data_IF_279839516209
#
_entry.id   IF_279839516209
#
_cell.length_a   1.000
_cell.length_b   1.000
_cell.length_c   1.000
_cell.angle_alpha   90.00
_cell.angle_beta   90.00
_cell.angle_gamma   90.00
#
_symmetry.space_group_name_H-M   'P 1'
#
loop_
_entity.id
_entity.type
_entity.pdbx_description
1 polymer ?
#
# COMPACT_ATOMS: atom_id res chain seq x y z
N UNK A 1 -7.27 19.23 37.55
CA UNK A 1 -7.87 19.86 36.34
C UNK A 1 -8.04 18.66 35.44
N UNK A 2 -8.78 17.62 35.06
CA UNK A 2 -8.58 17.01 34.02
C UNK A 2 -9.09 17.20 32.86
N UNK A 3 -8.60 17.48 31.85
CA UNK A 3 -8.91 18.04 30.42
C UNK A 3 -10.30 18.00 30.15
N UNK A 4 -11.13 19.13 30.08
CA UNK A 4 -12.36 18.40 29.13
C UNK A 4 -12.32 17.97 27.70
N UNK A 5 -13.25 16.99 27.81
CA UNK A 5 -13.52 16.18 26.68
C UNK A 5 -13.41 17.28 24.91
N UNK A 6 -12.67 16.82 24.12
CA UNK A 6 -12.56 18.05 22.82
C UNK A 6 -13.02 17.26 21.49
N UNK A 7 -14.16 18.29 20.57
CA UNK A 7 -14.86 17.58 19.71
C UNK A 7 -14.35 17.57 18.55
N UNK A 8 -13.98 17.23 17.19
CA UNK A 8 -13.12 17.03 16.22
C UNK A 8 -14.36 16.60 14.88
N UNK A 9 -13.85 17.07 13.68
CA UNK A 9 -14.60 16.41 12.93
C UNK A 9 -13.35 15.78 11.61
N UNK A 10 -13.28 14.20 11.65
CA UNK A 10 -12.66 13.77 10.87
C UNK A 10 -13.36 13.81 9.18
N UNK A 11 -12.71 14.67 8.47
CA UNK A 11 -12.90 14.78 7.10
C UNK A 11 -12.37 14.34 6.19
N UNK A 12 -12.95 13.43 4.98
CA UNK A 12 -12.59 12.78 3.87
C UNK A 12 -12.74 13.54 2.63
N UNK A 13 -11.65 13.78 1.90
CA UNK A 13 -12.44 14.46 0.55
C UNK A 13 -11.40 13.18 -0.70
N UNK A 14 -12.59 13.32 -1.54
CA UNK A 14 -12.03 12.06 -2.21
C UNK A 14 -11.94 12.59 -4.05
N UNK A 15 -10.98 12.70 -4.58
CA UNK A 15 -10.58 13.42 -5.98
C UNK A 15 -9.97 12.49 -6.47
N UNK A 16 -10.83 12.96 -7.97
CA UNK A 16 -10.64 12.29 -9.59
C UNK A 16 -9.39 12.34 -9.87
N UNK A 17 -8.28 11.68 -10.90
CA UNK A 17 -7.03 11.83 -11.00
C UNK A 17 -6.69 13.34 -11.59
N UNK A 18 -7.98 13.76 -12.35
CA UNK A 18 -7.89 15.59 -12.60
C UNK A 18 -7.52 16.66 -11.33
N UNK A 19 -7.85 15.89 -10.87
CA UNK A 19 -7.83 17.01 -9.61
C UNK A 19 -9.29 17.54 -8.90
N UNK A 20 -10.65 17.03 -9.65
CA UNK A 20 -11.51 17.25 -9.08
C UNK A 20 -12.27 17.14 -7.92
N UNK A 21 -12.34 17.28 -7.21
CA UNK A 21 -13.52 16.64 -5.92
C UNK A 21 -14.65 16.22 -6.46
N UNK A 22 -14.58 14.63 -5.76
CA UNK A 22 -15.62 13.63 -6.22
C UNK A 22 -16.65 13.68 -4.99
N UNK A 23 -16.49 13.25 -3.99
CA UNK A 23 -16.84 13.54 -2.42
C UNK A 23 -16.59 13.86 -1.51
N UNK A 24 -17.25 14.44 -0.59
CA UNK A 24 -17.02 14.67 0.65
C UNK A 24 -17.89 14.14 2.15
N UNK A 25 -17.06 13.21 2.69
CA UNK A 25 -17.37 12.64 3.64
C UNK A 25 -16.88 12.90 5.12
N UNK A 26 -17.56 13.17 6.53
CA UNK A 26 -17.39 13.39 7.19
C UNK A 26 -17.93 12.87 8.64
N UNK A 27 -17.24 12.93 9.38
CA UNK A 27 -17.73 12.43 11.15
C UNK A 27 -17.07 12.84 12.00
N UNK A 28 -17.95 13.57 13.16
CA UNK A 28 -17.69 14.05 13.99
C UNK A 28 -17.14 12.89 15.45
N UNK A 29 -16.11 13.18 16.18
CA UNK A 29 -15.35 12.43 17.19
C UNK A 29 -15.33 13.37 18.32
N UNK A 30 -15.64 12.99 19.66
CA UNK A 30 -15.10 13.55 21.02
C UNK A 30 -14.49 12.37 21.60
N UNK A 31 -13.10 13.24 21.81
CA UNK A 31 -12.12 12.38 22.87
C UNK A 31 -11.87 12.93 24.11
N UNK A 32 -11.16 11.84 24.86
CA UNK A 32 -10.97 12.29 26.02
C UNK A 32 -9.09 12.54 25.73
N UNK A 33 -8.30 13.40 26.69
CA UNK A 33 -6.85 13.56 26.81
C UNK A 33 -6.45 11.94 26.60
N UNK A 34 -5.26 11.61 25.65
CA UNK A 34 -5.20 10.56 25.86
C UNK A 34 -5.52 9.21 24.91
N UNK A 35 -6.83 9.57 24.58
CA UNK A 35 -7.83 8.85 24.10
C UNK A 35 -7.34 8.47 22.72
N UNK A 36 -6.93 7.21 22.38
CA UNK A 36 -7.23 6.97 20.45
C UNK A 36 -8.24 6.27 20.18
N UNK A 37 -8.97 6.76 19.01
CA UNK A 37 -10.03 5.79 18.67
C UNK A 37 -9.90 6.19 16.76
N UNK A 38 -10.32 4.10 16.83
CA UNK A 38 -10.50 3.72 15.02
C UNK A 38 -11.98 4.81 14.92
N UNK A 39 -11.76 5.16 13.82
CA UNK A 39 -12.65 5.49 13.36
C UNK A 39 -13.25 5.39 11.32
N UNK A 40 -14.11 4.82 11.59
CA UNK A 40 -14.46 4.31 9.83
C UNK A 40 -15.68 5.16 9.12
N UNK A 41 -15.62 5.71 8.36
CA UNK A 41 -16.26 6.34 7.59
C UNK A 41 -16.25 6.06 6.11
N UNK A 42 -17.56 6.00 5.76
CA UNK A 42 -17.66 5.41 4.33
C UNK A 42 -18.37 6.26 3.12
N UNK A 43 -18.02 5.74 1.68
CA UNK A 43 -18.16 6.90 0.36
C UNK A 43 -19.10 6.32 0.23
N UNK A 44 -20.43 7.29 -0.17
CA UNK A 44 -21.32 6.79 -1.50
C UNK A 44 -20.78 6.22 -2.74
N UNK A 45 -21.73 5.27 -3.47
CA UNK A 45 -20.72 4.63 -4.94
C UNK A 45 -20.13 5.54 -5.20
N UNK A 46 -19.09 5.47 -6.19
CA UNK A 46 -18.30 5.69 -7.31
C UNK A 46 -18.94 5.39 -8.07
N UNK A 47 -19.78 5.94 -8.86
CA UNK A 47 -20.31 5.45 -10.49
C UNK A 47 -19.25 5.18 -11.19
N UNK A 48 -18.94 4.52 -12.04
CA UNK A 48 -18.18 4.33 -13.08
C UNK A 48 -17.08 5.05 -12.92
N UNK A 49 -15.94 3.95 -11.89
CA UNK A 49 -14.62 4.19 -11.53
C UNK A 49 -13.33 4.18 -12.98
N UNK A 50 -12.82 5.34 -13.13
CA UNK A 50 -11.55 4.67 -13.93
C UNK A 50 -11.04 3.33 -13.40
N UNK A 51 -10.40 2.65 -13.93
CA UNK A 51 -9.95 1.68 -13.31
C UNK A 51 -8.02 2.16 -13.67
N UNK A 52 -7.64 1.54 -12.22
CA UNK A 52 -5.51 1.06 -12.17
C UNK A 52 -5.80 -0.01 -12.70
N UNK A 53 -5.07 0.03 -14.07
CA UNK A 53 -3.64 -0.75 -14.14
C UNK A 53 -2.29 -0.12 -14.58
N UNK A 54 -1.71 -1.35 -14.74
CA UNK A 54 0.07 -0.76 -15.21
C UNK A 54 0.03 -0.25 -16.59
N UNK A 55 -0.94 0.22 -17.47
CA UNK A 55 -0.83 1.02 -18.85
C UNK A 55 -1.66 1.83 -18.51
N UNK A 56 -2.54 1.94 -17.56
CA UNK A 56 -3.81 3.36 -17.50
C UNK A 56 -3.28 4.60 -16.12
N UNK A 57 -2.72 3.76 -15.21
CA UNK A 57 -1.85 4.82 -13.98
C UNK A 57 -2.97 5.48 -13.62
N UNK A 58 -4.31 5.48 -13.48
CA UNK A 58 -5.39 6.06 -13.10
C UNK A 58 -5.83 6.12 -11.36
N UNK A 59 -5.06 7.18 -11.33
CA UNK A 59 -4.97 7.40 -9.30
C UNK A 59 -5.83 8.24 -8.76
N UNK A 60 -6.59 7.92 -7.69
CA UNK A 60 -7.32 8.78 -7.22
C UNK A 60 -6.55 9.33 -5.83
N UNK A 61 -6.76 10.83 -5.43
CA UNK A 61 -6.47 11.11 -3.56
C UNK A 61 -7.85 11.13 -2.56
N UNK A 62 -7.34 10.43 -1.82
CA UNK A 62 -7.99 10.97 -0.14
C UNK A 62 -7.29 11.61 0.47
N UNK A 63 -7.51 12.84 0.69
CA UNK A 63 -7.10 13.41 1.89
C UNK A 63 -8.00 13.76 2.94
N UNK A 64 -7.30 13.05 4.28
CA UNK A 64 -7.80 13.08 5.23
C UNK A 64 -7.82 14.18 6.49
N UNK A 65 -8.59 14.89 6.69
CA UNK A 65 -8.17 16.15 7.49
C UNK A 65 -9.25 16.00 9.02
N UNK A 66 -8.53 16.10 10.07
CA UNK A 66 -8.78 16.43 11.57
C UNK A 66 -9.23 17.80 11.83
N UNK A 67 -10.52 18.46 12.36
CA UNK A 67 -10.38 19.76 11.86
C UNK A 67 -11.72 19.99 13.36
N UNK A 68 -11.01 20.56 14.32
CA UNK A 68 -11.25 21.35 14.89
C UNK A 68 -12.99 21.86 14.87
N UNK A 69 -13.73 21.82 15.51
CA UNK A 69 -15.16 22.73 15.58
C UNK A 69 -15.54 23.59 16.24
N UNK A 70 -14.55 24.12 16.84
CA UNK A 70 -14.81 25.27 17.43
C UNK A 70 -14.09 26.45 16.70
N UNK A 71 -13.33 26.44 16.40
CA UNK A 71 -11.97 27.11 15.44
C UNK A 71 -11.71 26.88 14.01
N UNK A 72 -13.03 25.78 13.30
CA UNK A 72 -12.87 25.58 12.28
C UNK A 72 -11.67 25.71 11.07
N UNK A 73 -10.13 24.77 11.72
CA UNK A 73 -9.01 25.03 11.42
C UNK A 73 -8.92 23.27 11.56
N UNK A 74 -8.08 23.00 9.94
CA UNK A 74 -7.76 21.74 10.37
C UNK A 74 -5.98 21.93 11.24
N UNK A 75 -6.32 20.91 11.70
CA UNK A 75 -4.91 20.97 12.73
C UNK A 75 -4.03 19.77 12.56
N UNK A 76 -4.98 18.74 11.51
CA UNK A 76 -4.16 17.45 10.43
C UNK A 76 -4.26 17.25 9.46
N UNK A 77 -3.44 16.91 8.98
CA UNK A 77 -3.90 16.62 7.45
C UNK A 77 -2.98 15.87 6.97
N UNK A 78 -3.56 14.49 5.99
CA UNK A 78 -2.93 12.99 5.50
C UNK A 78 -3.49 12.96 4.20
N UNK A 79 -2.40 12.79 3.35
CA UNK A 79 -3.37 12.26 1.84
C UNK A 79 -2.26 11.06 1.54
N UNK A 80 -3.46 10.12 0.59
CA UNK A 80 -3.09 8.58 0.72
C UNK A 80 -3.47 8.69 -1.23
N UNK A 81 -2.99 7.84 -2.16
CA UNK A 81 -3.09 7.41 -3.23
C UNK A 81 -4.32 6.58 -3.35
N UNK A 82 -5.15 6.15 -4.23
CA UNK A 82 -6.05 5.00 -4.13
C UNK A 82 -6.48 4.82 -5.79
N UNK A 83 -6.20 3.52 -6.00
CA UNK A 83 -6.46 3.02 -7.64
C UNK A 83 -7.67 2.08 -7.36
N UNK A 84 -8.56 2.30 -8.49
CA UNK A 84 -9.75 1.25 -8.23
C UNK A 84 -9.24 0.07 -9.46
N UNK A 85 -9.31 -1.09 -8.90
CA UNK A 85 -9.11 -2.50 -9.07
C UNK A 85 -9.70 -3.39 -8.63
N UNK A 86 -9.73 -4.48 -9.29
CA UNK A 86 -9.92 -6.25 -8.63
C UNK A 86 -9.61 -6.67 -9.89
N UNK A 87 -9.22 -7.95 -8.89
CA UNK A 87 -8.18 -8.93 -9.72
C UNK A 87 -8.39 -10.44 -8.79
N UNK A 88 -7.83 -11.63 -9.25
CA UNK A 88 -8.01 -13.24 -9.29
C UNK A 88 -7.04 -14.24 -10.01
N UNK A 89 -6.66 -14.66 -8.98
CA UNK A 89 -5.95 -16.01 -9.69
C UNK A 89 -6.83 -17.25 -9.40
N UNK A 90 -6.38 -18.14 -10.64
CA UNK A 90 -7.62 -19.06 -10.38
C UNK A 90 -6.64 -20.36 -11.43
N UNK A 91 -6.69 -21.24 -10.92
CA UNK A 91 -5.77 -22.47 -11.50
C UNK A 91 -5.78 -23.06 -12.79
N UNK A 92 -6.96 -22.67 -13.66
CA UNK A 92 -6.78 -22.80 -14.57
C UNK A 92 -6.95 -22.09 -15.85
N UNK A 93 -7.46 -20.74 -15.41
CA UNK A 93 -7.47 -19.10 -16.46
C UNK A 93 -6.26 -18.66 -16.10
N UNK A 94 -5.30 -18.58 -14.79
CA UNK A 94 -4.41 -18.06 -14.40
C UNK A 94 -5.03 -16.77 -13.59
N UNK A 95 -4.03 -15.47 -13.69
CA UNK A 95 -4.57 -13.99 -13.32
C UNK A 95 -5.53 -13.59 -13.85
N UNK A 96 -6.22 -12.47 -13.44
CA UNK A 96 -6.92 -11.61 -14.01
C UNK A 96 -7.24 -10.44 -13.29
N UNK A 97 -6.77 -9.14 -14.33
CA UNK A 97 -7.14 -7.70 -13.54
C UNK A 97 -8.20 -7.10 -13.74
N UNK A 98 -9.49 -6.69 -13.79
CA UNK A 98 -10.16 -5.53 -14.10
C UNK A 98 -11.30 -6.70 -15.04
N UNK A 99 -11.22 -7.88 -14.64
CA UNK A 99 -12.60 -8.98 -15.12
C UNK A 99 -11.57 -9.46 -16.48
N UNK A 100 -10.45 -9.37 -16.72
CA UNK A 100 -9.58 -9.74 -18.12
C UNK A 100 -8.40 -10.36 -17.84
N UNK A 101 -8.15 -11.61 -18.42
CA UNK A 101 -6.54 -12.47 -18.28
C UNK A 101 -5.83 -11.62 -18.43
N UNK A 102 -4.73 -11.52 -17.58
CA UNK A 102 -3.43 -10.80 -17.37
C UNK A 102 -2.34 -11.22 -17.38
N UNK A 103 -1.30 -11.24 -18.09
CA UNK A 103 -0.32 -12.41 -18.12
C UNK A 103 0.76 -11.15 -17.29
N UNK A 104 1.52 -11.82 -16.09
CA UNK A 104 1.67 -11.22 -15.30
C UNK A 104 3.46 -11.22 -15.76
N UNK A 105 4.59 -10.31 -16.17
CA UNK A 105 5.26 -10.43 -16.78
C UNK A 105 6.58 -9.59 -15.89
N UNK A 106 7.07 -10.11 -15.28
CA UNK A 106 7.81 -10.03 -13.96
C UNK A 106 9.44 -10.00 -13.53
N UNK A 107 10.39 -9.35 -12.63
CA UNK A 107 11.35 -9.46 -12.13
C UNK A 107 11.52 -9.09 -10.72
N UNK A 108 12.29 -9.92 -10.30
CA UNK A 108 12.59 -9.83 -9.07
C UNK A 108 13.91 -8.30 -8.47
N UNK A 109 13.49 -7.98 -7.58
CA UNK A 109 14.93 -6.37 -7.25
C UNK A 109 15.02 -6.79 -6.10
N UNK A 110 16.66 -6.80 -5.91
CA UNK A 110 17.25 -6.56 -4.53
C UNK A 110 17.58 -4.91 -4.36
N UNK A 111 17.59 -4.48 -3.37
CA UNK A 111 18.06 -3.14 -2.79
C UNK A 111 19.29 -2.51 -3.29
N UNK A 112 20.03 -3.01 -3.16
CA UNK A 112 21.33 -2.48 -3.11
C UNK A 112 21.97 -2.06 -4.45
N UNK A 113 22.99 -1.72 -4.74
CA UNK A 113 23.62 -1.09 -5.85
C UNK A 113 25.22 -0.96 -5.67
N UNK A 114 26.43 -1.35 -6.32
CA UNK A 114 27.99 -0.96 -6.68
C UNK A 114 27.91 0.16 -6.60
N UNK A 115 28.41 0.86 -5.98
CA UNK A 115 29.49 0.73 -4.62
C UNK A 115 28.55 0.75 -2.99
N UNK A 116 27.50 1.54 -3.68
CA UNK A 116 26.90 2.44 -2.36
C UNK A 116 25.97 1.24 -1.23
N UNK A 117 25.64 -0.01 -1.87
CA UNK A 117 25.11 -0.83 -1.17
C UNK A 117 23.45 -0.42 -1.51
N UNK A 118 22.41 0.04 -0.34
CA UNK A 118 21.01 0.54 -0.45
C UNK A 118 21.23 2.09 -1.64
N UNK A 119 20.51 1.83 -2.26
CA UNK A 119 20.18 2.85 -3.65
C UNK A 119 19.13 3.15 -4.01
N UNK A 120 19.19 4.60 -4.79
CA UNK A 120 17.82 4.84 -5.13
C UNK A 120 16.87 3.76 -6.35
N UNK A 121 15.47 4.14 -5.38
CA UNK A 121 14.30 3.15 -5.79
C UNK A 121 13.66 3.57 -7.57
N UNK A 122 13.55 4.55 -7.62
CA UNK A 122 12.79 4.84 -8.78
C UNK A 122 13.26 4.87 -10.33
N UNK A 123 14.69 5.01 -10.53
CA UNK A 123 15.19 4.60 -11.42
C UNK A 123 15.22 2.78 -12.01
N UNK A 124 14.77 2.43 -11.09
CA UNK A 124 15.35 0.67 -11.26
C UNK A 124 13.67 0.69 -11.78
N UNK A 125 12.53 1.10 -11.16
CA UNK A 125 11.43 0.45 -11.39
C UNK A 125 10.72 1.15 -12.59
N UNK A 126 11.68 2.53 -13.20
CA UNK A 126 11.38 2.96 -14.76
C UNK A 126 12.21 2.15 -15.81
N UNK A 127 13.22 1.74 -15.48
CA UNK A 127 14.22 0.72 -16.31
C UNK A 127 12.86 -0.68 -16.59
N UNK A 128 12.49 -1.06 -15.25
CA UNK A 128 11.82 -2.25 -15.48
C UNK A 128 10.79 -1.93 -16.17
N UNK A 129 10.14 -1.26 -16.37
CA UNK A 129 8.79 -0.64 -16.98
C UNK A 129 8.93 0.00 -18.50
N UNK A 130 10.68 0.43 -18.86
CA UNK A 130 10.87 0.46 -20.07
C UNK A 130 11.06 -0.64 -20.77
N UNK A 131 11.41 -1.91 -19.61
CA UNK A 131 12.07 -3.33 -20.09
C UNK A 131 10.42 -3.97 -20.75
N UNK A 132 9.43 -3.62 -20.28
CA UNK A 132 8.01 -4.00 -20.72
C UNK A 132 7.25 -4.94 -19.73
N UNK A 133 8.45 -4.28 -18.29
CA UNK A 133 7.89 -5.47 -16.86
C UNK A 133 6.40 -4.44 -16.74
N UNK A 134 5.26 -5.59 -16.37
CA UNK A 134 3.91 -5.17 -15.82
C UNK A 134 3.92 -5.92 -14.43
N UNK A 135 4.58 -6.64 -13.91
CA UNK A 135 4.98 -7.37 -12.28
C UNK A 135 6.22 -6.98 -12.10
N UNK A 136 6.65 -6.98 -10.71
CA UNK A 136 7.39 -6.89 -9.63
C UNK A 136 7.41 -7.35 -8.33
N UNK A 137 8.38 -8.41 -8.13
CA UNK A 137 8.40 -9.26 -6.89
C UNK A 137 9.23 -8.39 -5.82
N UNK A 138 9.23 -7.96 -5.19
CA UNK A 138 9.65 -6.72 -4.15
C UNK A 138 10.04 -8.10 -2.80
N UNK A 139 11.30 -8.69 -3.19
CA UNK A 139 11.77 -9.61 -1.96
C UNK A 139 13.61 -9.67 -1.76
N UNK A 140 14.16 -10.25 -0.40
CA UNK A 140 12.94 -11.04 0.13
C UNK A 140 12.81 -10.27 1.51
N UNK A 141 12.57 -8.50 1.72
CA UNK A 141 12.36 -8.07 2.45
C UNK A 141 11.60 -6.89 1.48
N UNK A 142 10.74 -6.25 2.75
CA UNK A 142 9.97 -4.92 1.91
C UNK A 142 10.91 -3.62 1.86
N UNK A 143 10.35 -2.98 0.82
CA UNK A 143 11.85 -1.62 0.47
C UNK A 143 10.40 -0.74 0.73
N UNK A 144 11.62 0.47 0.69
CA UNK A 144 11.42 1.86 0.66
C UNK A 144 9.65 2.20 0.18
N UNK A 145 9.12 3.16 0.45
CA UNK A 145 8.00 3.43 0.26
C UNK A 145 8.54 4.62 -1.10
N UNK A 146 9.00 5.07 -1.56
CA UNK A 146 9.30 5.72 -2.73
C UNK A 146 9.62 4.65 -4.31
N UNK A 147 9.64 3.44 -3.62
CA UNK A 147 9.55 2.04 -4.45
C UNK A 147 7.95 1.78 -4.78
N UNK A 148 7.43 1.74 -3.96
CA UNK A 148 5.73 1.57 -3.86
C UNK A 148 5.07 2.50 -4.85
N UNK A 149 5.32 3.38 -4.26
CA UNK A 149 5.42 5.24 -4.87
C UNK A 149 5.56 5.35 -6.39
N UNK A 150 6.63 4.80 -7.08
CA UNK A 150 7.10 4.58 -8.26
C UNK A 150 6.18 3.07 -8.60
N UNK A 151 6.10 1.79 -8.33
CA UNK A 151 4.96 1.17 -8.51
C UNK A 151 3.64 1.51 -9.11
N UNK A 152 2.99 2.29 -8.06
CA UNK A 152 1.63 3.19 -8.02
C UNK A 152 1.86 3.72 -9.71
N UNK A 153 2.75 4.71 -9.74
CA UNK A 153 2.38 5.78 -10.50
C UNK A 153 2.74 5.22 -12.11
N UNK A 154 4.02 4.78 -12.38
CA UNK A 154 4.70 3.86 -13.56
C UNK A 154 3.76 2.68 -13.99
N UNK A 155 3.38 2.22 -13.01
CA UNK A 155 2.54 1.24 -13.50
C UNK A 155 3.03 -0.14 -13.38
N UNK A 156 3.46 -1.00 -11.69
CA UNK A 156 3.45 -2.00 -11.94
C UNK A 156 2.65 -2.70 -10.75
N UNK A 157 2.62 -4.20 -11.15
CA UNK A 157 1.72 -5.11 -9.89
C UNK A 157 3.19 -5.25 -8.95
N UNK A 158 2.48 -5.40 -7.72
CA UNK A 158 3.35 -6.34 -6.96
C UNK A 158 3.68 -6.87 -5.99
N UNK A 159 4.25 -7.73 -5.96
CA UNK A 159 4.46 -9.27 -4.56
C UNK A 159 5.51 -8.48 -3.79
N UNK A 160 5.00 -8.28 -2.08
CA UNK A 160 6.04 -8.18 -1.34
C UNK A 160 6.33 -8.89 0.11
N UNK A 161 7.33 -9.41 0.78
CA UNK A 161 7.44 -10.31 1.34
C UNK A 161 8.31 -9.61 2.60
N UNK A 162 8.31 -10.24 3.75
CA UNK A 162 8.77 -10.56 4.45
C UNK A 162 10.36 -11.67 4.74
N UNK A 163 11.28 -11.48 5.53
CA UNK A 163 12.73 -12.55 4.94
C UNK A 163 12.57 -13.54 6.09
N UNK A 164 11.72 -14.57 5.96
CA UNK A 164 11.70 -15.87 6.36
C UNK A 164 12.33 -17.01 5.18
N UNK A 165 13.59 -17.04 5.46
CA UNK A 165 14.23 -17.73 4.49
C UNK A 165 15.06 -18.77 5.01
N UNK A 166 15.40 -20.10 3.78
CA UNK A 166 16.01 -21.05 4.29
C UNK A 166 15.48 -21.96 5.25
N UNK A 167 15.53 -21.85 6.66
CA UNK A 167 14.98 -22.18 7.43
C UNK A 167 14.11 -21.36 8.68
N UNK A 168 13.32 -22.39 9.12
CA UNK A 168 12.55 -21.72 10.18
C UNK A 168 13.36 -22.17 11.70
N UNK A 169 13.99 -21.25 12.16
CA UNK A 169 14.94 -21.77 13.75
C UNK A 169 13.96 -22.35 14.83
N UNK A 170 14.55 -22.97 15.43
CA UNK A 170 13.81 -23.42 16.75
C UNK A 170 14.51 -22.84 17.95
N UNK A 171 14.15 -21.12 17.43
CA UNK A 171 14.82 -19.98 18.21
C UNK A 171 13.18 -19.14 19.30
N UNK A 172 13.03 -19.40 20.55
CA UNK A 172 12.29 -18.45 21.22
C UNK A 172 12.04 -16.82 20.57
N UNK A 173 11.00 -16.57 20.34
CA UNK A 173 9.91 -15.21 20.15
C UNK A 173 10.83 -14.84 18.67
N UNK A 174 11.34 -15.80 17.94
CA UNK A 174 11.28 -15.61 15.98
C UNK A 174 10.13 -15.91 15.16
N UNK A 175 9.33 -16.52 15.81
CA UNK A 175 7.61 -16.32 14.94
C UNK A 175 6.83 -15.07 15.92
N UNK A 176 7.19 -14.87 16.77
CA UNK A 176 6.72 -13.40 17.37
C UNK A 176 7.15 -11.98 16.56
N UNK A 177 8.43 -12.35 16.39
CA UNK A 177 9.05 -11.25 15.76
C UNK A 177 8.49 -11.39 14.14
N UNK A 178 8.75 -12.37 13.33
CA UNK A 178 7.86 -12.82 12.08
C UNK A 178 6.62 -12.24 11.81
N UNK A 179 5.29 -12.70 13.23
CA UNK A 179 4.74 -11.90 13.01
C UNK A 179 4.09 -10.66 12.98
N UNK A 180 5.25 -9.72 13.91
CA UNK A 180 4.78 -8.74 13.89
C UNK A 180 5.69 -7.69 12.70
N UNK A 181 6.88 -8.45 12.16
CA UNK A 181 6.84 -7.47 10.84
C UNK A 181 6.28 -8.07 9.50
N UNK A 182 5.50 -9.22 9.24
CA UNK A 182 4.27 -9.10 8.68
C UNK A 182 3.46 -8.19 9.04
N UNK A 183 2.90 -8.07 10.24
CA UNK A 183 1.67 -6.89 10.26
C UNK A 183 2.04 -5.33 9.80
N UNK A 184 3.53 -5.28 10.15
CA UNK A 184 3.89 -4.09 9.84
C UNK A 184 4.18 -3.62 8.26
N UNK A 185 4.59 -4.51 7.67
CA UNK A 185 4.56 -4.45 6.00
C UNK A 185 3.06 -4.28 5.56
N UNK A 186 2.53 -5.12 5.97
CA UNK A 186 1.21 -4.84 5.71
C UNK A 186 0.45 -3.48 5.74
N UNK A 187 0.44 -3.12 7.17
CA UNK A 187 -0.37 -2.29 7.75
C UNK A 187 0.75 -0.25 6.80
N UNK A 188 1.84 -0.99 7.22
CA UNK A 188 2.40 0.72 6.33
C UNK A 188 2.47 0.83 4.68
N UNK A 189 2.50 -0.37 4.56
CA UNK A 189 2.48 -0.66 2.52
C UNK A 189 1.11 -0.50 2.24
N UNK A 190 -0.13 -0.84 3.15
CA UNK A 190 -1.87 -1.02 3.20
C UNK A 190 -1.96 -0.35 2.32
N UNK A 191 -1.97 1.03 1.71
CA UNK A 191 -2.67 2.15 0.33
C UNK A 191 -2.39 1.67 -0.76
N UNK A 192 -1.11 1.04 -1.35
CA UNK A 192 -0.69 0.79 -2.29
C UNK A 192 -0.94 -0.02 -3.48
N UNK A 193 -2.18 0.51 -4.67
CA UNK A 193 -2.86 0.03 -5.26
C UNK A 193 -2.17 -1.20 -6.12
N UNK A 194 -1.01 -1.19 -6.00
CA UNK A 194 0.04 -1.60 -7.14
C UNK A 194 0.42 -3.30 -6.17
N UNK A 195 0.24 -3.26 -4.80
CA UNK A 195 0.44 -4.52 -4.55
C UNK A 195 -0.84 -5.31 -4.58
N UNK A 196 -0.87 -6.72 -4.71
CA UNK A 196 -1.69 -7.55 -5.44
C UNK A 196 -1.23 -9.06 -4.13
N UNK A 197 -0.47 -9.06 -3.46
CA UNK A 197 -0.08 -10.43 -2.82
C UNK A 197 1.07 -10.03 -1.64
N UNK A 198 0.80 -10.57 -0.64
CA UNK A 198 1.70 -10.49 0.74
C UNK A 198 2.58 -11.46 0.52
N UNK A 199 3.69 -12.23 0.55
CA UNK A 199 4.50 -13.38 1.29
C UNK A 199 5.18 -13.55 2.35
N UNK A 200 5.45 -14.17 2.89
CA UNK A 200 6.12 -14.11 4.26
C UNK A 200 7.15 -15.05 4.19
N UNK A 201 7.52 -16.42 3.06
CA UNK A 201 8.86 -17.54 3.09
C UNK A 201 8.80 -17.58 1.90
N UNK A 202 10.48 -18.03 1.92
CA UNK A 202 11.26 -18.13 0.88
C UNK A 202 12.11 -19.58 0.83
N UNK A 203 11.69 -20.66 -0.08
CA UNK A 203 12.49 -21.51 0.36
C UNK A 203 13.06 -22.42 1.82
N UNK A 204 12.00 -22.59 1.91
CA UNK A 204 12.25 -22.46 3.40
C UNK A 204 12.39 -24.30 4.01
N UNK A 205 13.19 -25.34 2.84
CA UNK A 205 13.09 -26.25 2.71
C UNK A 205 14.27 -26.29 2.30
N UNK A 206 15.51 -25.10 1.81
CA UNK A 206 16.57 -25.36 1.29
C UNK A 206 17.67 -25.73 1.94
N UNK A 207 17.51 -27.03 1.86
CA UNK A 207 19.35 -27.62 2.51
C UNK A 207 19.96 -27.78 1.45
N UNK A 208 21.68 -27.48 1.83
CA UNK A 208 22.42 -27.11 0.87
C UNK A 208 22.99 -28.61 1.58
N UNK A 209 23.54 -29.78 0.12
CA UNK A 209 24.06 -31.20 0.98
C UNK A 209 25.27 -31.00 1.63
#
# INVERSE_FOLDING_TARGET
MKPEPSTFEVRNELFAPDGKLLQTFKKKVTLKAGETRRMELQSKLISNPELWTPETLILYKVVTSLVDTKTRKAIDEKSHKVGFRWFSFDGEKGFCLNGKSYKLRGFNRHQDQAPVGVAPHRRDIRLLKEMGSNYIRISHYPQDDALLDACDELGLLAWEEIPIIDLVPDTPGYADNCERNLREMIRQHFNHPSIINWGYMNEILLCTP
#
